data_IF_257135591724
#
_entry.id   IF_257135591724
#
_cell.length_a   1.000
_cell.length_b   1.000
_cell.length_c   1.000
_cell.angle_alpha   90.00
_cell.angle_beta   90.00
_cell.angle_gamma   90.00
#
_symmetry.space_group_name_H-M   'P 1'
#
loop_
_entity.id
_entity.type
_entity.pdbx_description
1 polymer ?
#
# COMPACT_ATOMS: atom_id res chain seq x y z
N UNK A 1 -19.69 -26.85 22.97
CA UNK A 1 -19.47 -25.68 22.08
C UNK A 1 -18.60 -24.38 23.19
N UNK A 2 -17.51 -24.24 23.43
CA UNK A 2 -16.81 -23.12 24.10
C UNK A 2 -17.61 -21.84 24.41
N UNK A 3 -18.52 -21.56 25.46
CA UNK A 3 -19.17 -20.45 25.75
C UNK A 3 -18.76 -19.26 25.21
N UNK A 4 -17.63 -19.07 25.61
CA UNK A 4 -16.28 -18.00 25.66
C UNK A 4 -16.21 -17.56 23.92
N UNK A 5 -15.48 -18.70 23.30
CA UNK A 5 -15.54 -18.45 21.80
C UNK A 5 -16.66 -17.58 20.96
N UNK A 6 -18.15 -18.25 21.40
CA UNK A 6 -19.08 -17.96 21.09
C UNK A 6 -20.08 -16.23 21.20
N UNK A 7 -19.57 -16.42 22.74
CA UNK A 7 -19.75 -14.70 23.30
C UNK A 7 -18.58 -14.08 22.78
N UNK A 8 -17.36 -13.91 22.20
CA UNK A 8 -16.44 -13.10 21.65
C UNK A 8 -16.63 -13.16 19.82
N UNK A 9 -17.17 -13.80 19.37
CA UNK A 9 -18.12 -14.23 18.04
C UNK A 9 -18.99 -13.16 18.07
N UNK A 10 -19.98 -13.49 18.74
CA UNK A 10 -21.08 -12.65 18.34
C UNK A 10 -20.70 -10.50 18.79
N UNK A 11 -19.88 -10.70 19.63
CA UNK A 11 -19.20 -9.13 20.12
C UNK A 11 -18.58 -8.83 18.82
N UNK A 12 -17.75 -9.82 18.16
CA UNK A 12 -17.25 -9.20 16.73
C UNK A 12 -17.93 -9.08 15.92
N UNK A 13 -19.07 -9.76 15.53
CA UNK A 13 -20.10 -9.19 14.65
C UNK A 13 -21.11 -8.26 14.78
N UNK A 14 -21.34 -7.78 15.97
CA UNK A 14 -21.80 -6.99 16.41
C UNK A 14 -20.99 -5.72 16.33
N UNK A 15 -19.62 -5.66 16.47
CA UNK A 15 -18.43 -4.38 16.32
C UNK A 15 -18.89 -3.94 14.86
N UNK A 16 -18.31 -5.71 13.97
CA UNK A 16 -18.50 -5.25 12.99
C UNK A 16 -19.59 -4.77 11.78
N UNK A 17 -20.60 -4.66 11.90
CA UNK A 17 -22.08 -4.13 11.88
C UNK A 17 -22.01 -2.93 12.10
N UNK A 18 -21.75 -2.27 13.34
CA UNK A 18 -21.87 -0.58 13.53
C UNK A 18 -20.64 -0.09 12.99
N UNK A 19 -19.63 -1.00 12.28
CA UNK A 19 -18.46 -0.24 11.21
C UNK A 19 -18.64 -0.20 9.97
N UNK A 20 -19.64 -0.96 9.03
CA UNK A 20 -20.31 -1.26 8.00
C UNK A 20 -21.66 -0.80 7.91
N UNK A 21 -21.81 0.22 6.50
CA UNK A 21 -23.71 0.15 6.53
C UNK A 21 -24.14 -1.14 6.09
N UNK A 22 -23.74 -2.06 5.49
CA UNK A 22 -24.24 -3.53 5.74
C UNK A 22 -22.81 -4.57 5.63
N UNK A 23 -23.32 -5.62 5.47
CA UNK A 23 -22.48 -6.86 6.06
C UNK A 23 -23.34 -7.64 5.38
N UNK A 24 -22.54 -9.01 4.30
CA UNK A 24 -23.23 -9.98 3.99
C UNK A 24 -23.29 -11.10 4.95
N UNK A 25 -24.10 -12.10 4.57
CA UNK A 25 -23.76 -13.16 5.19
C UNK A 25 -22.13 -14.03 5.09
N UNK A 26 -22.33 -14.02 3.38
CA UNK A 26 -21.05 -14.08 2.78
C UNK A 26 -19.60 -13.76 3.26
N UNK A 27 -20.06 -12.63 3.62
CA UNK A 27 -18.63 -11.76 4.20
C UNK A 27 -18.26 -12.27 6.13
N UNK A 28 -19.72 -12.14 6.66
CA UNK A 28 -19.64 -13.20 8.13
C UNK A 28 -19.58 -14.98 8.15
N UNK A 29 -19.34 -15.94 7.14
CA UNK A 29 -19.36 -16.83 6.98
C UNK A 29 -18.10 -16.99 6.63
N UNK A 30 -17.07 -16.26 5.61
CA UNK A 30 -15.96 -15.98 5.13
C UNK A 30 -14.76 -15.62 6.43
N UNK A 31 -15.24 -14.54 7.49
CA UNK A 31 -14.12 -13.85 8.69
C UNK A 31 -14.38 -14.71 9.92
N UNK A 32 -15.69 -15.41 9.91
CA UNK A 32 -15.49 -16.29 11.05
C UNK A 32 -15.33 -17.64 11.00
N UNK A 33 -15.65 -18.35 9.71
CA UNK A 33 -15.23 -19.79 9.17
C UNK A 33 -16.54 -20.53 10.19
N UNK A 34 -17.49 -20.17 9.82
CA UNK A 34 -19.17 -20.81 10.46
C UNK A 34 -20.16 -20.73 9.57
N UNK A 35 -20.72 -21.86 9.64
CA UNK A 35 -22.20 -21.93 8.72
C UNK A 35 -23.37 -21.03 9.11
N UNK A 36 -24.07 -20.77 7.53
CA UNK A 36 -25.65 -19.79 7.99
C UNK A 36 -26.37 -19.74 8.93
N UNK A 37 -26.07 -21.26 9.45
CA UNK A 37 -27.63 -21.31 10.99
C UNK A 37 -26.84 -20.70 11.76
N UNK A 38 -25.51 -20.80 11.77
CA UNK A 38 -25.06 -20.34 12.99
C UNK A 38 -24.53 -19.01 13.08
N UNK A 39 -24.78 -18.38 12.14
CA UNK A 39 -25.11 -16.36 11.79
C UNK A 39 -26.28 -16.25 12.03
N UNK A 40 -27.18 -17.10 11.81
CA UNK A 40 -28.65 -16.49 11.91
C UNK A 40 -28.85 -16.55 13.27
N UNK A 41 -28.19 -17.56 14.47
CA UNK A 41 -28.98 -17.91 15.66
C UNK A 41 -27.79 -16.74 16.43
N UNK A 42 -26.71 -16.29 15.73
CA UNK A 42 -25.83 -15.11 16.93
C UNK A 42 -26.34 -13.74 16.14
N UNK A 43 -26.75 -13.53 15.18
CA UNK A 43 -27.73 -12.74 14.76
C UNK A 43 -28.65 -12.28 15.83
N UNK A 44 -29.84 -13.14 15.59
CA UNK A 44 -30.44 -13.10 16.28
C UNK A 44 -30.76 -13.28 18.19
N UNK A 45 -29.47 -13.72 18.78
CA UNK A 45 -28.87 -12.82 19.88
C UNK A 45 -28.73 -11.57 19.89
N UNK A 46 -27.95 -11.66 19.23
CA UNK A 46 -28.02 -9.79 19.43
C UNK A 46 -29.50 -9.21 19.28
N UNK A 47 -30.31 -9.24 18.46
CA UNK A 47 -31.61 -8.72 18.34
C UNK A 47 -32.34 -8.99 19.61
N UNK A 48 -32.09 -10.43 20.48
CA UNK A 48 -32.23 -10.77 21.91
C UNK A 48 -32.34 -9.56 22.87
N UNK A 49 -30.61 -9.09 22.24
CA UNK A 49 -29.67 -8.50 23.85
C UNK A 49 -30.71 -7.08 23.19
N UNK A 50 -31.62 -6.70 22.61
CA UNK A 50 -31.85 -5.60 22.35
C UNK A 50 -31.49 -4.45 21.20
N UNK A 51 -30.27 -5.07 20.24
CA UNK A 51 -29.69 -4.67 19.11
C UNK A 51 -29.98 -4.56 18.18
N UNK A 52 -30.86 -3.30 17.45
CA UNK A 52 -32.12 -3.38 16.09
C UNK A 52 -31.13 -3.94 14.82
N UNK A 53 -31.49 -4.65 14.38
CA UNK A 53 -30.67 -5.70 13.28
C UNK A 53 -31.68 -5.46 12.34
N UNK A 54 -31.58 -4.65 11.38
CA UNK A 54 -32.37 -4.51 9.90
C UNK A 54 -31.54 -5.39 8.93
N UNK A 55 -32.83 -6.23 8.18
CA UNK A 55 -32.44 -7.09 7.04
C UNK A 55 -32.66 -6.41 5.83
N UNK A 56 -31.34 -6.27 5.32
CA UNK A 56 -31.24 -5.91 3.75
C UNK A 56 -31.81 -6.85 2.66
N UNK A 57 -33.23 -7.02 2.36
CA UNK A 57 -33.22 -7.69 1.03
C UNK A 57 -32.30 -8.34 0.84
N UNK A 58 -31.91 -9.44 0.31
CA UNK A 58 -31.03 -9.31 -0.73
C UNK A 58 -29.36 -8.98 -0.75
N UNK A 59 -29.35 -7.77 -0.01
CA UNK A 59 -28.05 -6.75 0.60
C UNK A 59 -27.13 -7.26 2.08
N UNK A 60 -28.13 -7.84 2.52
CA UNK A 60 -27.10 -8.13 4.43
C UNK A 60 -27.73 -7.79 4.98
N UNK A 61 -27.43 -7.63 6.22
CA UNK A 61 -27.41 -7.05 7.44
C UNK A 61 -26.53 -5.78 8.16
N UNK A 62 -27.68 -5.12 8.53
CA UNK A 62 -26.94 -3.47 9.15
C UNK A 62 -27.68 -2.89 10.13
N UNK A 63 -27.34 -2.27 11.25
CA UNK A 63 -27.76 -1.80 12.73
C UNK A 63 -28.75 -0.71 12.12
N UNK A 64 -29.83 -0.44 12.83
CA UNK A 64 -30.90 0.47 12.11
C UNK A 64 -30.14 1.68 12.74
N UNK A 65 -30.24 3.06 11.84
CA UNK A 65 -29.58 4.26 12.07
C UNK A 65 -29.54 4.95 13.43
N UNK A 66 -28.91 5.64 13.63
CA UNK A 66 -28.54 6.12 14.83
C UNK A 66 -28.55 5.36 16.35
N UNK A 67 -28.57 3.80 16.06
CA UNK A 67 -28.73 3.23 17.15
C UNK A 67 -26.70 2.83 17.36
N UNK A 68 -26.20 3.48 18.53
CA UNK A 68 -24.89 3.71 18.86
C UNK A 68 -24.71 2.93 19.73
N UNK A 69 -23.82 1.61 20.29
CA UNK A 69 -23.51 1.64 21.88
C UNK A 69 -22.18 1.96 21.67
N UNK A 70 -21.32 2.73 22.62
CA UNK A 70 -20.59 3.17 22.28
C UNK A 70 -19.31 2.06 22.83
N UNK A 71 -18.20 2.07 21.72
CA UNK A 71 -17.13 0.87 22.25
C UNK A 71 -16.28 1.10 23.21
N UNK A 72 -17.01 0.41 24.95
CA UNK A 72 -16.40 1.37 26.11
C UNK A 72 -14.76 0.88 26.25
N UNK A 73 -14.36 0.27 25.51
CA UNK A 73 -12.98 0.02 25.96
C UNK A 73 -12.06 -0.63 24.37
N UNK A 74 -10.89 -0.12 24.42
CA UNK A 74 -9.80 -0.97 23.90
C UNK A 74 -8.94 -1.92 24.67
N UNK A 75 -8.97 -2.71 23.67
CA UNK A 75 -7.69 -3.55 24.23
C UNK A 75 -6.37 -2.73 24.86
N UNK A 76 -5.18 -3.64 25.00
CA UNK A 76 -3.83 -3.21 25.18
C UNK A 76 -2.73 -3.02 24.33
N UNK A 77 -3.59 -4.65 23.19
CA UNK A 77 -2.93 -4.83 21.77
C UNK A 77 -3.55 -3.49 20.61
N UNK A 78 -4.90 -3.51 21.05
CA UNK A 78 -5.77 -2.39 19.88
C UNK A 78 -4.82 -0.94 20.33
N UNK A 79 -5.03 -0.57 21.75
CA UNK A 79 -3.91 0.64 22.03
C UNK A 79 -2.67 0.46 21.08
N UNK A 80 -1.69 -0.32 21.13
CA UNK A 80 -0.57 -0.79 20.78
C UNK A 80 -0.41 -0.48 19.17
N UNK A 81 -1.63 -1.13 18.73
CA UNK A 81 -1.23 -1.42 17.26
C UNK A 81 -1.82 0.03 16.74
N UNK A 82 -2.66 0.89 17.82
CA UNK A 82 -3.00 2.17 17.30
C UNK A 82 -1.90 3.16 17.22
N UNK A 83 -1.14 3.49 18.44
CA UNK A 83 0.43 3.74 18.35
C UNK A 83 1.69 3.24 17.45
N UNK A 84 1.53 2.37 17.08
CA UNK A 84 2.54 1.76 15.84
C UNK A 84 2.21 2.78 14.79
N UNK A 85 0.69 1.84 14.34
CA UNK A 85 -0.11 3.32 13.34
C UNK A 85 0.35 4.71 13.07
N UNK A 86 -0.12 5.52 14.13
CA UNK A 86 0.50 6.96 14.91
C UNK A 86 1.92 7.04 13.83
N UNK A 87 2.72 6.52 14.85
CA UNK A 87 4.12 6.43 13.91
C UNK A 87 4.69 6.33 12.75
N UNK A 88 3.60 5.55 12.19
CA UNK A 88 4.04 4.83 10.94
C UNK A 88 3.75 6.21 9.87
N UNK A 89 2.33 6.65 10.41
CA UNK A 89 1.76 7.85 9.66
C UNK A 89 2.40 9.20 9.86
N UNK A 90 2.83 9.29 11.07
CA UNK A 90 3.90 10.63 10.86
C UNK A 90 4.81 10.45 10.40
N UNK A 91 5.46 9.70 9.25
CA UNK A 91 7.05 9.35 8.20
C UNK A 91 5.98 9.44 6.96
N UNK A 92 4.96 8.92 6.79
CA UNK A 92 4.66 8.71 5.35
C UNK A 92 3.93 9.44 4.60
N UNK A 93 3.37 9.91 5.56
CA UNK A 93 1.85 10.93 4.62
C UNK A 93 2.16 12.16 4.41
N UNK A 94 1.32 13.11 3.63
CA UNK A 94 0.98 14.22 3.24
C UNK A 94 0.77 15.07 4.75
N UNK A 95 0.66 16.12 4.82
CA UNK A 95 0.50 16.71 5.96
C UNK A 95 -1.16 17.00 6.33
N UNK A 96 -2.23 16.75 5.33
CA UNK A 96 -3.03 16.70 5.67
C UNK A 96 -3.64 15.49 5.97
N UNK A 97 -3.47 14.97 5.85
CA UNK A 97 -3.79 13.30 6.17
C UNK A 97 -3.06 13.23 7.63
N UNK A 98 -1.69 13.54 7.84
CA UNK A 98 -1.17 13.43 9.17
C UNK A 98 -2.25 14.26 10.06
N UNK A 99 -2.97 15.29 9.80
CA UNK A 99 -3.18 16.65 10.69
C UNK A 99 -4.67 15.84 10.88
N UNK A 100 -5.85 15.11 9.87
CA UNK A 100 -6.46 14.51 9.76
C UNK A 100 -6.81 13.42 10.79
N UNK A 101 -5.60 12.28 10.06
CA UNK A 101 -4.99 11.10 11.34
C UNK A 101 -5.11 11.44 13.18
N UNK A 102 -4.28 12.43 13.10
CA UNK A 102 -3.65 13.32 14.21
C UNK A 102 -5.32 13.54 15.38
N UNK A 103 -5.95 13.97 14.55
CA UNK A 103 -7.41 14.34 15.36
C UNK A 103 -8.32 13.67 15.34
N UNK A 104 -8.17 12.58 14.39
CA UNK A 104 -9.32 11.27 14.77
C UNK A 104 -8.68 10.46 15.90
N UNK A 105 -7.75 10.69 15.49
CA UNK A 105 -6.91 10.05 17.09
C UNK A 105 -6.94 10.25 18.16
N UNK A 106 -7.08 12.03 18.20
CA UNK A 106 -7.45 12.48 19.67
C UNK A 106 -8.39 12.46 20.08
N UNK A 107 -9.17 11.89 19.54
CA UNK A 107 -10.89 12.05 19.52
C UNK A 107 -10.72 10.50 20.06
N UNK A 108 -10.39 9.33 19.43
CA UNK A 108 -10.03 7.93 20.16
C UNK A 108 -9.59 7.74 21.31
N UNK A 109 -8.47 8.22 21.56
CA UNK A 109 -7.36 8.59 22.78
C UNK A 109 -8.82 9.26 24.04
N UNK A 110 -9.28 10.26 23.70
CA UNK A 110 -9.90 10.77 24.70
C UNK A 110 -11.41 9.73 25.17
N UNK A 111 -11.51 8.52 24.28
CA UNK A 111 -12.26 7.31 25.32
C UNK A 111 -11.44 6.43 26.08
N UNK A 112 -10.13 6.44 25.96
CA UNK A 112 -9.28 6.13 26.58
C UNK A 112 -9.55 6.18 28.04
N UNK A 113 -9.13 4.89 29.22
CA UNK A 113 -9.10 4.94 30.73
C UNK A 113 -8.08 5.88 31.33
N UNK A 114 -8.24 6.03 32.27
CA UNK A 114 -6.75 6.69 32.68
C UNK A 114 -5.43 5.62 32.68
N UNK A 115 -5.44 4.32 33.22
CA UNK A 115 -4.84 3.65 32.92
C UNK A 115 -4.31 3.33 31.58
N UNK A 116 -5.37 3.28 30.53
CA UNK A 116 -4.70 3.00 29.18
C UNK A 116 -4.21 4.68 28.86
N UNK A 117 -4.73 5.93 29.26
CA UNK A 117 -3.39 7.10 28.85
C UNK A 117 -2.66 7.16 29.62
N UNK A 118 -1.96 6.28 31.14
CA UNK A 118 -0.62 6.23 31.39
C UNK A 118 0.15 5.39 30.74
N UNK A 119 -0.39 4.46 29.99
CA UNK A 119 0.51 3.28 28.93
C UNK A 119 1.05 3.92 27.68
N UNK A 120 0.09 4.38 27.44
CA UNK A 120 0.23 5.01 26.04
C UNK A 120 1.11 5.71 25.88
N UNK A 121 0.99 7.01 26.99
CA UNK A 121 2.45 8.20 27.45
C UNK A 121 3.83 7.39 27.37
N UNK A 122 3.84 6.48 28.19
CA UNK A 122 5.11 5.31 28.62
C UNK A 122 5.53 4.45 27.36
N UNK A 123 4.59 4.12 26.29
CA UNK A 123 4.87 3.75 25.18
C UNK A 123 5.37 4.64 24.03
N UNK A 124 4.82 6.06 24.16
CA UNK A 124 5.13 6.92 22.97
C UNK A 124 6.74 7.46 23.11
N UNK A 125 7.32 7.31 24.08
CA UNK A 125 8.61 7.63 24.19
C UNK A 125 9.88 5.98 24.02
N UNK A 126 9.18 5.17 24.21
CA UNK A 126 9.50 3.53 23.38
C UNK A 126 9.72 3.54 21.86
N UNK A 127 9.08 3.97 21.46
CA UNK A 127 9.10 3.65 20.01
C UNK A 127 9.67 4.65 18.97
N UNK A 128 10.92 4.48 18.91
CA UNK A 128 11.35 5.57 18.08
C UNK A 128 11.68 4.98 16.70
N UNK A 129 11.10 5.57 15.68
CA UNK A 129 11.25 4.73 14.20
C UNK A 129 12.85 6.08 13.81
N UNK A 130 13.24 5.34 13.05
CA UNK A 130 14.53 6.31 12.57
C UNK A 130 14.22 7.21 11.17
N UNK A 131 14.58 8.41 11.23
CA UNK A 131 14.41 8.94 9.59
C UNK A 131 15.12 8.74 8.95
N UNK A 132 15.09 7.65 7.81
CA UNK A 132 16.01 7.10 7.12
C UNK A 132 14.67 7.60 5.76
N UNK A 133 14.02 7.65 5.63
CA UNK A 133 13.05 8.17 4.50
C UNK A 133 13.17 9.52 4.32
N UNK A 134 13.68 10.45 3.42
CA UNK A 134 13.45 11.51 2.68
C UNK A 134 11.81 11.50 2.44
N UNK A 135 11.37 12.46 2.89
CA UNK A 135 9.60 12.87 2.39
C UNK A 135 9.75 12.97 0.85
N UNK A 136 8.99 12.04 0.10
CA UNK A 136 8.73 12.45 -1.38
C UNK A 136 8.06 13.33 -1.38
N UNK A 137 8.43 14.20 -2.64
CA UNK A 137 8.37 15.60 -2.59
C UNK A 137 6.83 15.68 -3.40
N UNK A 138 5.95 15.25 -2.49
CA UNK A 138 4.59 15.26 -2.82
C UNK A 138 3.88 16.66 -3.04
N UNK A 139 2.97 16.65 -4.20
CA UNK A 139 2.28 17.98 -3.88
C UNK A 139 1.59 18.34 -2.66
N UNK A 140 1.15 19.29 -1.73
CA UNK A 140 0.61 19.36 -0.83
C UNK A 140 -0.90 19.26 -1.27
N UNK A 141 -1.43 18.23 -0.28
CA UNK A 141 -3.20 17.34 -0.40
C UNK A 141 -3.02 16.97 -1.57
N UNK A 142 -2.43 16.45 -2.57
CA UNK A 142 -2.58 15.45 -3.63
C UNK A 142 -3.69 14.76 -3.64
N UNK A 143 -3.48 13.70 -1.93
CA UNK A 143 -4.76 12.69 -2.09
C UNK A 143 -5.88 13.27 -2.08
N UNK A 144 -6.24 14.02 -0.99
CA UNK A 144 -7.26 14.74 -0.82
C UNK A 144 -8.10 15.37 -2.63
N UNK A 145 -7.27 15.90 -2.99
CA UNK A 145 -7.50 16.42 -4.13
C UNK A 145 -8.07 15.24 -5.31
N UNK A 146 -7.46 14.39 -5.36
CA UNK A 146 -7.42 13.34 -6.07
C UNK A 146 -9.27 12.13 -5.58
N UNK A 147 -8.92 12.09 -4.26
CA UNK A 147 -10.01 11.28 -3.67
C UNK A 147 -11.15 12.32 -4.12
N UNK A 148 -11.06 13.44 -3.92
CA UNK A 148 -12.44 14.19 -3.74
C UNK A 148 -12.83 13.94 -5.24
N UNK A 149 -12.19 14.23 -6.29
CA UNK A 149 -11.86 13.68 -7.64
C UNK A 149 -13.15 12.67 -8.27
N UNK A 150 -12.57 11.47 -7.57
CA UNK A 150 -13.46 10.23 -7.96
C UNK A 150 -14.17 10.09 -7.24
N UNK A 151 -14.36 10.86 -5.79
CA UNK A 151 -15.96 10.83 -5.19
C UNK A 151 -16.68 11.45 -6.10
N UNK A 152 -16.59 12.72 -6.83
CA UNK A 152 -17.47 13.63 -7.76
C UNK A 152 -17.52 13.25 -9.30
N UNK A 153 -16.61 12.32 -9.07
CA UNK A 153 -16.60 11.91 -10.95
C UNK A 153 -16.11 13.09 -11.77
N UNK A 154 -15.25 13.56 -11.45
CA UNK A 154 -14.64 14.82 -12.16
C UNK A 154 -13.52 14.40 -12.63
N UNK A 155 -13.12 14.87 -14.04
CA UNK A 155 -11.72 15.31 -15.05
C UNK A 155 -10.76 15.81 -13.78
N UNK A 156 -9.67 15.00 -14.15
CA UNK A 156 -8.56 16.35 -13.40
C UNK A 156 -7.34 16.14 -14.53
N UNK A 157 -6.90 17.46 -14.67
CA UNK A 157 -5.58 17.85 -15.19
C UNK A 157 -4.87 17.71 -14.32
N UNK A 158 -3.56 16.94 -14.47
CA UNK A 158 -2.12 17.23 -14.24
C UNK A 158 -1.30 17.35 -15.20
N UNK A 159 -0.12 17.77 -14.87
CA UNK A 159 1.11 17.92 -15.17
C UNK A 159 2.22 17.29 -14.77
N UNK A 160 2.52 16.08 -15.11
CA UNK A 160 3.39 14.58 -15.52
C UNK A 160 4.65 14.55 -15.77
N UNK A 161 5.84 14.63 -14.71
CA UNK A 161 6.69 14.47 -14.92
C UNK A 161 7.21 12.67 -15.28
N UNK A 162 7.72 12.31 -16.06
CA UNK A 162 8.45 10.77 -16.73
C UNK A 162 9.48 11.12 -15.89
N UNK A 163 10.20 9.83 -15.87
CA UNK A 163 11.73 9.45 -15.47
C UNK A 163 12.53 10.10 -16.50
N UNK A 164 12.13 9.95 -17.89
CA UNK A 164 13.08 10.53 -19.00
C UNK A 164 13.00 11.82 -19.39
N UNK A 165 11.95 12.21 -18.87
CA UNK A 165 11.90 13.55 -19.50
C UNK A 165 12.10 14.71 -18.48
N UNK A 166 12.74 15.98 -19.16
CA UNK A 166 13.12 16.79 -18.64
C UNK A 166 11.75 17.87 -18.58
N UNK A 167 10.82 17.95 -18.61
CA UNK A 167 9.78 19.10 -18.97
C UNK A 167 8.33 18.36 -18.62
N UNK A 168 7.63 18.39 -17.26
CA UNK A 168 6.41 17.94 -17.02
C UNK A 168 5.05 18.09 -18.84
N UNK A 169 4.33 16.87 -18.77
CA UNK A 169 3.30 17.42 -19.92
C UNK A 169 2.33 17.36 -19.38
N UNK A 170 1.10 18.02 -19.71
CA UNK A 170 -0.11 17.99 -19.10
C UNK A 170 -0.91 16.61 -19.61
N UNK A 171 -1.56 16.53 -18.91
CA UNK A 171 -2.58 15.61 -18.89
C UNK A 171 -4.13 15.42 -18.26
N UNK A 172 -5.17 15.57 -19.16
CA UNK A 172 -6.79 15.47 -18.67
C UNK A 172 -6.89 13.76 -18.56
N UNK A 173 -7.09 13.62 -17.31
CA UNK A 173 -7.22 11.92 -16.80
C UNK A 173 -8.54 11.90 -15.51
N UNK A 174 -9.41 10.71 -16.01
CA UNK A 174 -10.47 10.67 -15.55
C UNK A 174 -9.57 9.79 -14.05
N UNK A 175 -10.38 9.85 -12.70
CA UNK A 175 -9.02 9.28 -11.61
C UNK A 175 -10.07 8.21 -10.81
N UNK A 176 -9.31 6.21 -10.76
CA UNK A 176 -10.30 5.78 -10.40
C UNK A 176 -10.02 5.39 -9.32
N UNK A 177 -8.58 5.14 -8.84
CA UNK A 177 -8.01 4.95 -7.45
C UNK A 177 -6.62 5.02 -7.00
N UNK A 178 -6.36 5.25 -5.96
CA UNK A 178 -5.18 5.55 -5.12
C UNK A 178 -4.99 4.20 -4.77
N UNK A 179 -3.41 3.69 -4.86
CA UNK A 179 -3.05 2.72 -4.24
C UNK A 179 -1.05 3.16 -3.79
N UNK A 180 -0.95 2.07 -2.54
CA UNK A 180 0.47 2.54 -2.77
C UNK A 180 1.06 1.19 -2.47
N UNK A 181 2.18 0.97 -3.20
CA UNK A 181 2.78 0.17 -3.53
C UNK A 181 4.86 0.54 -4.08
N UNK A 182 5.44 -0.27 -3.51
CA UNK A 182 7.14 -0.20 -3.49
C UNK A 182 7.75 1.40 -2.76
N UNK A 183 6.64 1.68 -1.68
CA UNK A 183 7.01 3.08 -1.29
C UNK A 183 6.74 4.05 -1.62
N UNK A 184 5.75 4.13 -2.65
CA UNK A 184 5.51 4.91 -3.46
C UNK A 184 3.67 5.38 -3.08
N UNK A 185 3.22 6.28 -3.67
CA UNK A 185 1.48 6.26 -3.97
C UNK A 185 1.38 6.70 -5.51
N UNK A 186 0.40 5.85 -5.82
CA UNK A 186 0.09 5.96 -7.64
C UNK A 186 -1.59 6.32 -7.72
N UNK A 187 -1.72 6.98 -8.56
CA UNK A 187 -3.08 6.90 -9.09
C UNK A 187 -3.43 6.14 -10.26
N UNK A 188 -4.05 5.13 -10.20
CA UNK A 188 -4.64 4.71 -11.49
C UNK A 188 -5.68 5.76 -12.15
N UNK A 189 -5.50 5.70 -13.55
CA UNK A 189 -6.38 6.44 -14.16
C UNK A 189 -6.42 6.12 -15.65
N UNK A 190 -7.56 6.95 -16.17
CA UNK A 190 -7.81 6.68 -17.64
C UNK A 190 -7.42 7.98 -18.16
N UNK A 191 -6.42 7.90 -19.28
CA UNK A 191 -5.13 9.23 -19.74
C UNK A 191 -6.42 9.50 -21.24
N UNK A 192 -6.80 10.82 -21.35
CA UNK A 192 -7.40 10.95 -22.39
C UNK A 192 -6.26 11.25 -23.91
N UNK A 193 -5.31 11.50 -23.20
CA UNK A 193 -4.32 11.74 -24.15
C UNK A 193 -3.71 10.18 -24.87
N UNK A 194 -3.81 9.10 -24.08
CA UNK A 194 -3.27 7.94 -24.22
C UNK A 194 -4.67 6.91 -24.85
N UNK A 195 -6.11 7.48 -24.01
CA UNK A 195 -6.87 7.01 -24.36
C UNK A 195 -6.42 5.52 -23.66
N UNK A 196 -5.93 5.36 -22.50
CA UNK A 196 -5.56 3.52 -22.09
C UNK A 196 -5.41 4.18 -20.34
N UNK A 197 -5.71 3.13 -19.65
CA UNK A 197 -5.69 2.85 -18.13
C UNK A 197 -3.99 3.31 -18.01
N UNK A 198 -3.52 4.38 -17.02
CA UNK A 198 -2.48 4.34 -16.99
C UNK A 198 -2.04 4.77 -14.91
N UNK A 199 -1.10 4.67 -14.25
CA UNK A 199 -0.64 4.47 -13.53
C UNK A 199 0.28 5.99 -13.22
N UNK A 200 0.12 6.69 -12.61
CA UNK A 200 0.93 7.76 -12.56
C UNK A 200 1.61 7.91 -11.19
N UNK A 201 2.45 7.83 -10.56
CA UNK A 201 3.14 7.97 -9.32
C UNK A 201 3.00 9.29 -8.92
N UNK A 202 2.30 9.80 -7.34
CA UNK A 202 1.88 10.89 -7.22
C UNK A 202 3.01 12.18 -6.79
N UNK A 203 4.22 11.60 -6.57
CA UNK A 203 5.92 12.54 -6.30
C UNK A 203 6.16 13.02 -8.21
N UNK A 204 5.89 12.65 -8.80
CA UNK A 204 5.87 12.81 -10.13
C UNK A 204 4.81 13.91 -11.08
N UNK A 205 3.46 13.82 -9.96
CA UNK A 205 2.74 15.25 -10.37
C UNK A 205 3.32 16.26 -9.91
N UNK A 206 3.50 17.52 -10.93
CA UNK A 206 4.42 18.97 -10.72
C UNK A 206 2.98 19.86 -10.46
N UNK A 207 1.77 19.40 -10.87
CA UNK A 207 0.60 19.99 -10.75
C UNK A 207 -0.71 19.06 -10.97
N UNK A 208 -1.99 19.85 -10.60
CA UNK A 208 -2.65 19.12 -9.99
C UNK A 208 -4.24 20.32 -10.41
N UNK A 209 -5.05 20.20 -11.16
CA UNK A 209 -6.48 20.43 -11.01
C UNK A 209 -7.62 19.80 -11.59
N UNK A 210 -8.68 20.15 -10.48
CA UNK A 210 -10.02 19.32 -10.72
C UNK A 210 -10.82 20.29 -12.03
N UNK A 211 -11.13 19.93 -12.71
CA UNK A 211 -11.84 20.55 -13.72
C UNK A 211 -13.28 20.44 -13.27
N UNK A 212 -14.47 21.38 -14.38
CA UNK A 212 -15.90 21.05 -13.96
C UNK A 212 -16.42 19.89 -14.46
N UNK A 213 -15.60 19.55 -15.77
CA UNK A 213 -16.24 18.53 -16.53
C UNK A 213 -16.52 16.93 -15.80
N UNK A 214 -17.49 16.15 -15.89
CA UNK A 214 -17.36 14.80 -15.36
C UNK A 214 -16.81 14.06 -16.66
N UNK A 215 -16.72 12.54 -15.53
CA UNK A 215 -16.13 11.39 -16.22
C UNK A 215 -16.90 11.25 -17.81
N UNK A 216 -16.11 10.72 -18.45
CA UNK A 216 -16.77 10.91 -20.31
C UNK A 216 -17.09 9.11 -20.69
N UNK A 217 -16.45 8.44 -19.19
CA UNK A 217 -17.20 6.49 -19.69
C UNK A 217 -17.02 6.31 -17.84
N UNK A 218 -17.99 4.99 -17.61
CA UNK A 218 -17.88 4.27 -16.56
C UNK A 218 -16.44 3.26 -16.76
N UNK A 219 -15.82 3.53 -15.25
CA UNK A 219 -14.60 2.60 -15.19
C UNK A 219 -14.87 1.56 -14.17
N UNK A 220 -14.24 0.33 -14.32
CA UNK A 220 -14.56 -0.60 -13.42
C UNK A 220 -13.94 -0.08 -12.29
N UNK A 221 -13.88 -0.97 -11.04
CA UNK A 221 -13.68 -0.70 -9.77
C UNK A 221 -12.26 -0.56 -9.58
N UNK A 222 -11.28 -0.52 -8.84
CA UNK A 222 -9.61 -0.43 -9.20
C UNK A 222 -9.39 -1.99 -8.74
N UNK A 223 -10.05 -3.18 -8.31
CA UNK A 223 -9.88 -3.81 -7.54
C UNK A 223 -9.71 -4.61 -8.89
N UNK A 224 -10.56 -4.83 -10.05
CA UNK A 224 -10.71 -5.31 -11.21
C UNK A 224 -9.07 -5.48 -12.35
N UNK A 225 -8.64 -4.16 -12.08
CA UNK A 225 -7.49 -3.80 -12.87
C UNK A 225 -5.80 -4.64 -11.75
N UNK A 226 -6.01 -5.10 -10.71
CA UNK A 226 -5.18 -5.28 -10.05
C UNK A 226 -5.03 -7.10 -10.14
N UNK A 227 -6.46 -7.71 -10.41
CA UNK A 227 -6.60 -8.71 -10.05
C UNK A 227 -6.03 -9.53 -11.97
N UNK A 228 -6.51 -8.34 -13.10
CA UNK A 228 -6.48 -8.89 -14.24
C UNK A 228 -4.68 -8.66 -14.48
N UNK A 229 -3.59 -8.38 -13.12
CA UNK A 229 -2.47 -8.09 -13.74
C UNK A 229 -1.91 -7.24 -14.78
N UNK A 230 -2.52 -5.85 -14.69
CA UNK A 230 -1.55 -5.27 -15.90
C UNK A 230 -0.77 -6.61 -16.55
N UNK A 231 -1.11 -6.44 -17.89
CA UNK A 231 0.02 -7.82 -19.00
C UNK A 231 1.07 -7.29 -19.11
N UNK A 232 1.88 -7.03 -18.09
CA UNK A 232 3.30 -6.98 -17.86
C UNK A 232 3.92 -8.28 -17.68
N UNK A 233 4.81 -8.32 -19.11
CA UNK A 233 5.29 -9.81 -19.39
C UNK A 233 6.25 -9.66 -18.27
N UNK A 234 6.22 -10.69 -17.31
CA UNK A 234 6.79 -11.05 -15.91
C UNK A 234 7.74 -11.77 -16.46
N UNK A 235 9.07 -11.18 -15.70
CA UNK A 235 10.39 -11.77 -16.38
C UNK A 235 10.34 -12.85 -14.69
N UNK A 236 10.73 -14.12 -15.31
CA UNK A 236 10.87 -15.32 -14.29
C UNK A 236 12.55 -14.83 -14.24
N UNK A 237 13.22 -14.50 -13.01
CA UNK A 237 15.04 -14.41 -12.94
C UNK A 237 15.65 -15.53 -11.72
N UNK A 238 16.17 -15.66 -11.86
CA UNK A 238 17.05 -16.95 -10.91
C UNK A 238 18.51 -16.24 -10.74
N UNK A 239 18.93 -15.80 -9.72
CA UNK A 239 20.34 -15.62 -9.21
C UNK A 239 20.45 -16.35 -8.52
N UNK A 240 22.03 -16.57 -8.33
CA UNK A 240 22.83 -17.57 -7.48
C UNK A 240 24.00 -16.50 -6.52
N UNK A 241 23.84 -16.56 -5.14
CA UNK A 241 24.02 -15.29 -4.21
C UNK A 241 25.46 -15.90 -3.17
N UNK A 242 26.18 -15.82 -2.78
CA UNK A 242 27.27 -16.49 -2.11
C UNK A 242 26.75 -16.41 -0.23
N UNK A 243 26.35 -17.76 0.06
CA UNK A 243 25.82 -17.77 1.20
C UNK A 243 25.91 -16.85 2.52
N UNK A 244 26.91 -16.29 2.65
CA UNK A 244 27.72 -15.71 3.67
C UNK A 244 27.09 -13.75 3.73
N UNK A 245 26.55 -13.68 2.67
CA UNK A 245 26.48 -12.50 1.42
C UNK A 245 24.74 -12.48 1.46
N UNK A 246 23.60 -13.60 1.42
CA UNK A 246 22.84 -13.80 0.46
C UNK A 246 21.58 -12.82 1.88
N UNK A 247 21.69 -12.32 2.99
CA UNK A 247 21.25 -11.41 4.32
C UNK A 247 21.63 -10.06 3.21
N UNK A 248 22.16 -9.43 2.57
CA UNK A 248 22.35 -7.78 2.17
C UNK A 248 20.95 -7.78 1.28
N UNK A 249 20.60 -8.84 0.44
CA UNK A 249 19.89 -8.69 -0.66
C UNK A 249 18.18 -8.82 -0.19
N UNK A 250 17.79 -9.85 1.35
CA UNK A 250 16.66 -9.71 2.10
C UNK A 250 15.85 -8.45 2.10
N UNK A 251 16.52 -7.05 2.46
CA UNK A 251 16.39 -6.12 3.08
C UNK A 251 15.09 -5.85 2.03
N UNK A 252 15.11 -5.97 0.17
CA UNK A 252 14.71 -5.12 -0.92
C UNK A 252 14.20 -5.96 -1.75
N UNK A 253 14.29 -7.30 -1.68
CA UNK A 253 14.11 -8.30 -3.03
C UNK A 253 12.97 -8.35 -3.15
N UNK A 254 11.76 -8.29 -2.08
CA UNK A 254 10.38 -8.65 -2.49
C UNK A 254 9.85 -7.47 -3.30
N UNK A 255 10.24 -5.96 -3.44
CA UNK A 255 9.97 -5.23 -4.31
C UNK A 255 10.02 -5.67 -6.02
N UNK A 256 10.87 -6.18 -6.35
CA UNK A 256 11.73 -7.07 -7.41
C UNK A 256 10.88 -8.66 -7.71
N UNK A 257 9.56 -8.83 -7.06
CA UNK A 257 8.95 -10.15 -6.78
C UNK A 257 9.48 -11.25 -6.59
N UNK A 258 10.24 -11.57 -5.67
CA UNK A 258 10.95 -12.60 -4.99
C UNK A 258 9.77 -13.86 -4.60
N UNK A 259 9.37 -14.55 -4.72
CA UNK A 259 9.27 -16.02 -4.73
C UNK A 259 9.47 -17.21 -3.74
N UNK A 260 10.97 -17.36 -3.79
CA UNK A 260 11.62 -17.86 -3.12
C UNK A 260 13.40 -18.10 -2.71
N UNK A 261 13.47 -19.31 -2.24
CA UNK A 261 15.12 -19.81 -2.29
C UNK A 261 14.98 -20.68 -2.12
N UNK A 262 16.66 -21.74 -2.17
CA UNK A 262 17.00 -22.33 -2.01
C UNK A 262 17.99 -22.58 -1.61
N UNK A 263 18.60 -23.06 -0.17
CA UNK A 263 19.97 -23.11 0.72
C UNK A 263 20.63 -24.14 -0.07
N UNK A 264 21.81 -23.86 -0.55
CA UNK A 264 22.87 -24.67 -0.60
C UNK A 264 23.89 -24.74 0.29
N UNK A 265 24.82 -25.46 -0.07
CA UNK A 265 26.48 -25.24 1.36
C UNK A 265 27.03 -24.06 1.49
N UNK A 266 27.48 -23.54 0.25
CA UNK A 266 28.11 -22.50 -0.40
C UNK A 266 27.59 -21.24 -0.84
N UNK A 267 26.09 -21.67 -1.22
CA UNK A 267 25.56 -20.78 -2.20
C UNK A 267 24.12 -20.33 -1.88
N UNK A 268 23.10 -19.45 -2.05
CA UNK A 268 21.66 -19.53 -2.10
C UNK A 268 21.25 -19.06 -3.03
N UNK A 269 19.95 -20.06 -4.34
CA UNK A 269 19.17 -19.34 -5.29
C UNK A 269 18.27 -18.88 -4.81
N UNK A 270 18.27 -17.80 -5.50
CA UNK A 270 17.33 -16.83 -5.17
C UNK A 270 15.88 -16.67 -6.67
N UNK A 271 14.70 -17.09 -6.51
CA UNK A 271 13.47 -16.94 -7.84
C UNK A 271 12.96 -15.44 -7.81
N UNK A 272 12.53 -15.03 -8.76
CA UNK A 272 11.92 -13.80 -8.82
C UNK A 272 10.79 -14.00 -10.12
N UNK A 273 9.57 -13.91 -9.16
CA UNK A 273 8.69 -13.24 -10.58
C UNK A 273 8.33 -11.56 -10.99
N UNK A 274 9.49 -10.83 -12.00
CA UNK A 274 9.42 -9.37 -12.13
C UNK A 274 8.33 -9.15 -12.59
N UNK A 275 7.64 -8.35 -11.96
CA UNK A 275 6.67 -7.49 -12.86
C UNK A 275 7.21 -5.95 -13.09
N UNK A 276 8.62 -5.45 -12.73
CA UNK A 276 9.08 -4.36 -13.18
C UNK A 276 9.51 -4.51 -14.33
N UNK A 277 10.38 -3.61 -15.31
CA UNK A 277 10.88 -3.50 -16.05
C UNK A 277 12.26 -3.90 -15.98
N UNK A 278 12.61 -4.84 -16.57
CA UNK A 278 14.00 -5.53 -16.47
C UNK A 278 15.00 -4.86 -16.17
N UNK A 279 15.56 -3.57 -17.02
CA UNK A 279 16.11 -3.35 -16.91
C UNK A 279 16.31 -2.29 -14.78
N UNK A 280 15.01 -2.34 -14.49
CA UNK A 280 14.80 -1.93 -13.06
C UNK A 280 16.03 -2.63 -11.76
N UNK A 281 15.36 -4.19 -12.30
CA UNK A 281 16.18 -5.00 -11.68
C UNK A 281 17.92 -5.36 -12.19
N UNK A 282 17.81 -5.19 -12.97
CA UNK A 282 19.32 -5.08 -13.02
C UNK A 282 20.34 -4.23 -12.66
N UNK A 283 19.52 -2.85 -12.41
CA UNK A 283 20.14 -1.79 -11.96
C UNK A 283 20.27 -2.15 -10.39
N UNK A 284 19.74 -2.51 -9.79
CA UNK A 284 19.11 -3.46 -8.05
C UNK A 284 20.08 -4.47 -7.75
N UNK A 285 20.39 -4.94 -8.70
CA UNK A 285 21.17 -5.97 -8.71
C UNK A 285 23.16 -5.87 -8.68
N UNK A 286 23.20 -4.51 -9.34
CA UNK A 286 24.33 -3.85 -9.67
C UNK A 286 25.46 -3.68 -8.20
N UNK A 287 24.44 -3.56 -7.40
CA UNK A 287 24.75 -3.75 -5.72
C UNK A 287 25.42 -4.64 -5.62
N UNK A 288 25.15 -5.81 -5.62
CA UNK A 288 25.71 -7.31 -5.08
C UNK A 288 26.39 -7.81 -6.60
N UNK A 289 26.69 -7.26 -7.65
CA UNK A 289 27.85 -8.12 -8.74
C UNK A 289 28.82 -8.90 -8.33
N UNK A 290 29.40 -8.56 -7.18
CA UNK A 290 31.01 -9.08 -6.47
C UNK A 290 30.68 -9.95 -5.80
N UNK A 291 29.23 -10.80 -5.33
CA UNK A 291 28.78 -11.90 -4.35
C UNK A 291 27.45 -12.45 -5.19
N UNK A 292 26.81 -12.20 -6.37
CA UNK A 292 25.99 -12.58 -6.73
C UNK A 292 26.00 -12.33 -8.21
N UNK A 293 25.75 -13.67 -9.15
CA UNK A 293 25.43 -13.89 -10.47
C UNK A 293 24.02 -14.13 -11.59
N UNK A 294 23.52 -13.30 -12.01
CA UNK A 294 22.66 -13.56 -12.64
C UNK A 294 22.55 -14.87 -13.33
N UNK A 295 22.01 -15.94 -13.19
CA UNK A 295 21.59 -17.35 -13.98
C UNK A 295 20.42 -17.54 -14.93
N UNK A 296 19.79 -17.14 -14.73
CA UNK A 296 18.58 -16.90 -15.77
C UNK A 296 17.82 -15.38 -15.62
N UNK A 297 17.12 -15.05 -16.55
CA UNK A 297 17.50 -15.44 -17.95
C UNK A 297 19.28 -14.39 -18.53
N UNK A 298 19.54 -16.01 -19.25
CA UNK A 298 21.20 -15.18 -19.58
C UNK A 298 21.83 -13.89 -19.93
N UNK A 299 20.28 -13.38 -21.15
CA UNK A 299 20.36 -11.90 -22.02
C UNK A 299 20.12 -10.79 -20.71
N UNK A 300 20.08 -10.79 -19.68
CA UNK A 300 20.21 -10.01 -18.57
C UNK A 300 21.68 -9.54 -17.91
N UNK A 301 22.78 -10.48 -18.18
CA UNK A 301 24.12 -10.22 -18.19
C UNK A 301 24.71 -9.24 -19.22
N UNK A 302 23.94 -9.25 -20.27
CA UNK A 302 24.65 -7.87 -21.46
C UNK A 302 24.14 -6.90 -20.74
N UNK A 303 22.95 -6.46 -20.63
CA UNK A 303 22.62 -5.50 -19.99
C UNK A 303 23.04 -5.07 -18.79
N UNK A 304 23.62 -5.64 -17.53
CA UNK A 304 24.58 -5.61 -16.49
C UNK A 304 25.96 -4.86 -17.33
N UNK A 305 26.08 -5.49 -17.92
CA UNK A 305 27.63 -5.19 -18.49
C UNK A 305 27.58 -3.99 -19.60
N UNK A 306 26.22 -3.40 -20.26
CA UNK A 306 26.39 -2.17 -20.79
C UNK A 306 26.48 -1.13 -19.59
N UNK A 307 25.40 -1.49 -18.69
CA UNK A 307 25.19 -0.34 -17.50
C UNK A 307 26.48 -0.27 -16.90
N UNK A 308 27.23 -1.37 -16.79
CA UNK A 308 28.81 -1.07 -15.80
C UNK A 308 29.99 -0.65 -16.69
N UNK A 309 29.96 -0.87 -18.16
CA UNK A 309 30.91 -0.43 -18.81
C UNK A 309 30.46 1.10 -18.98
N UNK A 310 29.22 1.41 -19.49
CA UNK A 310 28.96 3.08 -19.65
C UNK A 310 29.52 3.66 -18.08
N UNK A 311 29.16 3.06 -16.98
CA UNK A 311 29.30 3.62 -15.59
C UNK A 311 30.74 3.93 -15.12
N UNK A 312 31.71 2.65 -15.51
CA UNK A 312 33.14 2.96 -15.67
C UNK A 312 33.73 3.82 -16.74
N UNK A 313 33.35 4.09 -17.80
CA UNK A 313 33.58 5.27 -18.43
C UNK A 313 33.31 6.38 -18.37
N UNK A 314 32.35 6.64 -17.43
CA UNK A 314 32.08 8.33 -17.21
C UNK A 314 32.49 8.26 -15.59
N UNK A 315 33.33 7.28 -14.71
CA UNK A 315 34.25 7.61 -13.99
C UNK A 315 35.36 8.15 -14.79
N UNK A 316 36.45 7.24 -15.56
CA UNK A 316 37.57 7.43 -15.90
C UNK A 316 37.64 9.05 -16.53
N UNK A 317 36.60 8.95 -17.55
CA UNK A 317 36.19 10.39 -18.15
C UNK A 317 37.00 11.76 -17.28
N UNK A 318 35.90 11.63 -16.26
CA UNK A 318 35.86 12.43 -15.12
C UNK A 318 37.74 12.73 -14.50
N UNK A 319 38.80 11.53 -14.27
CA UNK A 319 39.62 11.22 -13.63
C UNK A 319 40.94 12.26 -14.73
N UNK A 320 40.25 11.91 -16.46
CA UNK A 320 40.70 12.60 -17.47
C UNK A 320 41.09 14.21 -17.36
N UNK A 321 39.67 14.55 -16.69
CA UNK A 321 39.45 16.31 -16.87
C UNK A 321 40.04 16.85 -16.12
N UNK A 322 40.29 15.91 -14.65
CA UNK A 322 40.67 16.78 -13.56
C UNK A 322 42.49 16.65 -13.18
N UNK A 323 42.71 15.80 -14.26
CA UNK A 323 44.52 15.38 -14.65
C UNK A 323 44.72 16.90 -15.27
N UNK A 324 43.76 17.55 -16.37
CA UNK A 324 44.70 18.69 -16.94
C UNK A 324 44.03 20.19 -16.15
N UNK A 325 43.51 20.26 -15.48
CA UNK A 325 43.46 21.17 -14.14
C UNK A 325 44.39 21.85 -13.26
N UNK A 326 45.70 20.86 -13.27
CA UNK A 326 46.88 21.19 -12.44
C UNK A 326 47.93 21.51 -13.81
#
# INVERSE_FOLDING_TARGET
>A
MDITKRFDRILQIFFLLQSKSVVTTDELQKRFEISLRTIYRDLKALEMAGIPIVNESGSGYSIMEGFRLQPSRFSQEEILSLMVAEKVMQKHETELVKRHFEAALIKIKSSFQVHQKRDFLHLEDTIHLKNNLTSNDYLPNIIDVLLNSILKKKITHIDYLKISDVHAVGRSVESIGIFYEHGFWYLLAYCHLRKDYRNFRLDRIKKVLVLEENFTISHPPIHEFRNKGMSETRTKIEIRVDRKYANFLYWDRQIFGFTGEEILEDFVLMYFDCSLPVVSFVRWFIKFVDIAEIIEPAHLNNELVEIMESGLKRIKDKDAVSCNKQ
#
